data_IF_735589319289
#
_entry.id   IF_735589319289
#
_cell.length_a   1.000
_cell.length_b   1.000
_cell.length_c   1.000
_cell.angle_alpha   90.00
_cell.angle_beta   90.00
_cell.angle_gamma   90.00
#
_symmetry.space_group_name_H-M   'P 1'
#
loop_
_entity.id
_entity.type
_entity.pdbx_description
1 polymer ?
#
# COMPACT_ATOMS: atom_id res chain seq x y z
N UNK A 1 20.51 1.08 13.59
CA UNK A 1 19.66 0.68 12.94
C UNK A 1 18.34 1.29 12.52
N UNK A 2 17.66 1.84 11.57
CA UNK A 2 16.42 2.50 11.47
C UNK A 2 15.83 1.62 12.04
N UNK A 3 14.69 2.20 13.24
CA UNK A 3 13.44 1.02 13.83
C UNK A 3 12.25 1.10 12.81
N UNK A 4 12.66 2.42 11.18
CA UNK A 4 11.80 2.11 10.16
C UNK A 4 12.19 1.98 9.18
N UNK A 5 11.11 1.37 8.23
CA UNK A 5 11.51 0.74 6.77
C UNK A 5 10.38 1.90 6.03
N UNK A 6 11.36 2.53 4.60
CA UNK A 6 10.78 3.49 4.40
C UNK A 6 10.36 2.82 2.70
N UNK A 7 9.09 3.05 2.66
CA UNK A 7 8.18 2.48 1.14
C UNK A 7 8.01 4.19 0.38
N UNK A 8 8.35 3.79 -0.87
CA UNK A 8 8.22 4.74 -1.68
C UNK A 8 6.98 4.41 -2.69
N UNK A 9 5.81 4.78 -2.88
CA UNK A 9 4.61 4.61 -3.69
C UNK A 9 4.80 5.84 -5.07
N UNK A 10 5.08 4.88 -6.35
CA UNK A 10 5.00 5.40 -7.59
C UNK A 10 4.17 4.93 -8.46
N UNK A 11 3.61 6.27 -9.57
CA UNK A 11 2.78 5.96 -10.39
C UNK A 11 3.31 5.83 -11.80
N UNK A 12 3.12 4.91 -11.94
CA UNK A 12 4.32 4.35 -13.82
C UNK A 12 2.37 4.05 -15.05
N UNK A 13 1.26 4.86 -14.84
CA UNK A 13 0.33 4.56 -15.17
C UNK A 13 0.25 6.31 -16.09
N UNK A 14 -0.74 6.23 -16.89
CA UNK A 14 -1.81 7.72 -17.43
C UNK A 14 -3.01 7.91 -16.59
N UNK A 15 -3.73 6.48 -16.04
CA UNK A 15 -4.89 6.62 -15.74
C UNK A 15 -4.69 6.82 -14.23
N UNK A 16 -5.54 7.51 -13.31
CA UNK A 16 -5.74 7.86 -11.78
C UNK A 16 -4.15 8.33 -11.01
N UNK A 17 -3.73 9.00 -11.93
CA UNK A 17 -2.38 9.62 -11.89
C UNK A 17 -2.28 10.03 -10.08
N UNK A 18 -1.47 9.61 -9.42
CA UNK A 18 -1.27 10.42 -8.12
C UNK A 18 0.31 10.55 -8.09
N UNK A 19 0.14 11.53 -7.06
CA UNK A 19 1.98 12.56 -6.79
C UNK A 19 2.63 11.32 -6.26
N UNK A 20 4.03 11.11 -5.97
CA UNK A 20 4.99 10.46 -5.49
C UNK A 20 4.77 10.07 -3.73
N UNK A 21 4.59 9.16 -3.03
CA UNK A 21 4.37 9.07 -1.62
C UNK A 21 5.37 8.11 -1.13
N UNK A 22 5.52 8.83 0.45
CA UNK A 22 6.33 7.87 0.91
C UNK A 22 5.91 7.72 2.46
N UNK A 23 6.20 6.45 2.84
CA UNK A 23 5.48 6.25 3.87
C UNK A 23 6.75 5.66 4.54
N UNK A 24 6.69 5.58 6.17
CA UNK A 24 7.91 5.12 7.03
C UNK A 24 6.62 4.08 7.52
N UNK A 25 7.26 2.91 7.31
CA UNK A 25 6.62 1.58 8.49
C UNK A 25 7.70 0.95 9.73
N UNK A 26 7.50 1.23 10.88
CA UNK A 26 7.82 0.40 12.00
C UNK A 26 8.05 -0.81 11.87
N UNK A 27 9.90 -1.55 12.66
CA UNK A 27 9.73 -3.06 12.30
C UNK A 27 8.87 -2.93 13.69
N UNK A 28 8.51 -3.31 14.80
CA UNK A 28 7.36 -3.45 15.25
C UNK A 28 5.90 -4.03 14.86
N UNK A 29 6.01 -4.25 13.75
CA UNK A 29 4.78 -4.76 12.67
C UNK A 29 3.81 -3.64 12.31
N UNK A 30 3.68 -2.30 12.77
CA UNK A 30 2.68 -1.78 12.08
C UNK A 30 2.62 -1.62 10.85
N UNK A 31 1.02 -1.40 10.24
CA UNK A 31 0.41 -1.81 9.14
C UNK A 31 0.34 0.19 8.88
N UNK A 32 0.10 -0.05 7.37
CA UNK A 32 -0.21 0.99 6.39
C UNK A 32 -1.47 0.72 5.84
N UNK A 33 -2.88 1.62 5.75
CA UNK A 33 -4.11 1.36 5.33
C UNK A 33 -3.88 1.66 3.77
N UNK A 34 -4.24 1.31 2.77
CA UNK A 34 -3.98 1.00 1.36
C UNK A 34 -5.65 1.46 1.18
N UNK A 35 -6.02 2.80 0.37
CA UNK A 35 -7.68 2.73 -0.11
C UNK A 35 -7.96 3.91 -0.36
N UNK A 36 -9.01 4.08 -0.22
CA UNK A 36 -9.97 5.45 -1.14
C UNK A 36 -10.49 6.45 0.11
N UNK A 37 -10.37 7.72 0.36
CA UNK A 37 -10.64 8.62 0.71
C UNK A 37 -12.00 8.63 1.17
N UNK A 38 -11.65 8.70 2.62
CA UNK A 38 -13.61 8.77 3.50
C UNK A 38 -13.38 9.10 4.79
N UNK A 39 -14.61 10.16 4.76
CA UNK A 39 -14.57 11.09 6.17
C UNK A 39 -13.40 11.48 6.42
N UNK A 40 -12.47 11.79 7.65
CA UNK A 40 -11.23 12.66 7.90
C UNK A 40 -10.56 11.75 6.92
N UNK A 41 -10.47 10.66 6.26
CA UNK A 41 -9.46 10.22 5.93
C UNK A 41 -8.64 10.98 4.38
N UNK A 42 -8.31 11.71 4.41
CA UNK A 42 -7.89 12.55 3.41
C UNK A 42 -6.27 12.42 2.27
N UNK A 43 -6.66 12.16 0.99
CA UNK A 43 -4.89 12.07 0.42
C UNK A 43 -3.94 12.99 0.71
N UNK A 44 -2.98 12.73 0.95
CA UNK A 44 -1.58 13.10 1.71
C UNK A 44 -0.28 12.40 1.38
N UNK A 45 1.04 13.30 0.92
CA UNK A 45 2.04 12.32 0.79
C UNK A 45 2.83 11.52 1.35
N UNK A 46 2.32 11.45 2.76
CA UNK A 46 2.72 10.67 3.62
C UNK A 46 1.65 9.71 3.71
N UNK A 47 0.71 9.30 3.23
CA UNK A 47 -0.06 8.05 3.26
C UNK A 47 -0.40 7.36 1.78
N UNK A 48 -1.36 6.56 1.85
CA UNK A 48 -1.74 5.37 0.60
C UNK A 48 -3.46 5.49 0.17
N UNK A 49 -3.76 7.06 0.67
CA UNK A 49 -5.23 7.10 0.83
C UNK A 49 -5.47 8.02 -0.02
N UNK A 50 -6.07 7.39 -1.51
CA UNK A 50 -6.42 8.09 -3.03
C UNK A 50 -7.60 8.74 -2.87
N UNK A 51 -7.75 9.48 -4.05
CA UNK A 51 -9.36 9.86 -4.34
C UNK A 51 -9.73 9.25 -5.47
N UNK A 52 -9.65 7.79 -5.76
CA UNK A 52 -10.09 7.27 -6.80
C UNK A 52 -10.74 6.34 -6.19
N UNK A 53 -11.81 6.26 -7.20
CA UNK A 53 -12.86 5.66 -7.31
C UNK A 53 -12.70 3.72 -7.31
N UNK A 54 -12.06 3.52 -8.26
CA UNK A 54 -11.59 1.95 -8.82
C UNK A 54 -11.14 1.38 -7.18
N UNK A 55 -10.71 2.17 -6.15
CA UNK A 55 -10.37 1.72 -4.96
C UNK A 55 -11.54 1.79 -3.75
N UNK A 56 -11.48 0.13 -3.21
CA UNK A 56 -12.23 0.44 -1.80
C UNK A 56 -11.56 1.09 -0.50
N UNK A 57 -12.75 1.29 0.13
CA UNK A 57 -12.36 2.45 1.22
C UNK A 57 -11.20 1.70 1.84
N UNK A 58 -11.16 0.45 1.80
CA UNK A 58 -10.07 -0.65 2.77
C UNK A 58 -9.83 -1.77 1.00
N UNK A 59 -9.08 -1.36 0.84
CA UNK A 59 -8.63 -1.88 -0.46
C UNK A 59 -7.33 -3.07 0.08
N UNK A 60 -6.26 -2.63 0.96
CA UNK A 60 -5.11 -3.11 0.73
C UNK A 60 -5.04 -2.61 2.22
N UNK A 61 -3.78 -4.20 2.10
CA UNK A 61 -2.70 -3.15 3.83
C UNK A 61 -1.42 -3.79 3.44
N UNK A 62 -0.60 -2.95 3.92
CA UNK A 62 0.88 -2.91 3.80
C UNK A 62 1.82 -3.32 5.24
N UNK A 63 2.14 -3.75 5.83
CA UNK A 63 2.90 -4.31 6.93
C UNK A 63 4.82 -4.38 6.26
N UNK A 64 5.54 -4.09 7.29
CA UNK A 64 7.00 -4.67 7.16
C UNK A 64 6.79 -5.46 8.73
N UNK A 65 8.05 -6.77 8.39
CA UNK A 65 8.00 -7.54 9.28
C UNK A 65 9.50 -8.12 9.37
N UNK A 66 10.40 -8.75 9.82
CA UNK A 66 11.15 -9.74 9.49
C UNK A 66 12.19 -9.50 8.41
N UNK A 67 12.09 -8.12 8.31
CA UNK A 67 12.97 -7.22 7.18
C UNK A 67 12.26 -7.62 5.81
N UNK A 68 10.94 -7.70 5.63
CA UNK A 68 10.12 -7.61 4.76
C UNK A 68 9.08 -7.12 4.52
N UNK A 69 8.32 -6.74 3.44
CA UNK A 69 7.06 -6.41 2.88
C UNK A 69 5.94 -7.16 2.72
N UNK A 70 4.91 -7.31 3.76
CA UNK A 70 3.75 -7.97 3.54
C UNK A 70 2.62 -7.29 2.47
N UNK A 71 2.27 -7.50 1.94
CA UNK A 71 0.93 -6.86 0.91
C UNK A 71 -0.41 -7.77 0.98
N UNK A 72 -1.20 -7.03 1.45
CA UNK A 72 -2.61 -7.93 1.95
C UNK A 72 -3.98 -7.76 0.98
N UNK A 73 -4.59 -8.22 0.01
CA UNK A 73 -5.81 -7.30 0.23
C UNK A 73 -7.18 -7.58 1.04
N UNK A 74 -8.07 -6.77 1.17
CA UNK A 74 -8.75 -6.88 2.07
C UNK A 74 -9.99 -7.04 1.90
N UNK A 75 -10.77 -7.91 0.80
CA UNK A 75 -11.51 -8.71 -0.28
C UNK A 75 -12.14 -6.85 -0.56
N UNK A 76 -11.16 -6.63 -1.30
CA UNK A 76 -11.78 -5.43 -2.33
C UNK A 76 -11.95 -5.71 -3.93
N UNK A 77 -12.85 -4.71 -3.62
CA UNK A 77 -14.00 -4.70 -5.20
C UNK A 77 -13.14 -5.05 -6.36
N UNK A 78 -12.23 -4.65 -6.91
CA UNK A 78 -11.58 -4.60 -7.96
C UNK A 78 -9.82 -5.93 -7.73
N UNK A 79 -9.97 -6.19 -6.74
CA UNK A 79 -8.96 -7.15 -6.39
C UNK A 79 -7.37 -5.90 -5.94
N UNK A 80 -6.73 -6.21 -5.42
CA UNK A 80 -5.22 -5.75 -5.31
C UNK A 80 -4.09 -7.13 -6.40
N UNK A 81 -3.19 -6.66 -7.40
CA UNK A 81 -2.29 -6.92 -8.26
C UNK A 81 -1.00 -6.91 -8.06
N UNK A 82 -0.45 -7.49 -7.88
CA UNK A 82 1.35 -7.60 -7.88
C UNK A 82 2.03 -8.41 -9.08
N UNK A 83 2.95 -7.44 -9.43
CA UNK A 83 3.70 -7.88 -11.22
C UNK A 83 2.21 -8.74 -11.54
N UNK A 84 1.38 -7.62 -12.05
CA UNK A 84 0.38 -8.58 -12.96
C UNK A 84 -0.58 -9.56 -12.49
N UNK A 85 -0.38 -10.16 -11.26
CA UNK A 85 -0.82 -11.39 -10.61
C UNK A 85 -2.13 -11.05 -9.61
N UNK A 86 -2.86 -11.60 -9.19
CA UNK A 86 -4.17 -11.12 -8.35
C UNK A 86 -3.98 -11.87 -7.54
N UNK A 87 -3.84 -11.39 -6.23
CA UNK A 87 -3.60 -11.87 -4.67
C UNK A 87 -4.85 -12.31 -4.40
N UNK A 88 -4.55 -13.75 -4.05
CA UNK A 88 -5.76 -14.37 -3.49
C UNK A 88 -6.06 -14.66 -2.03
N UNK A 89 -6.55 -13.78 -1.23
CA UNK A 89 -6.98 -13.66 -0.19
C UNK A 89 -6.04 -13.96 1.39
N UNK A 90 -5.18 -14.23 0.83
CA UNK A 90 -3.82 -14.59 1.71
C UNK A 90 -2.61 -13.44 1.83
N UNK A 91 -1.89 -13.35 3.10
CA UNK A 91 -0.90 -12.27 3.04
C UNK A 91 0.11 -12.42 1.91
N UNK A 92 -0.04 -12.03 0.69
CA UNK A 92 1.48 -11.90 0.02
C UNK A 92 2.45 -11.09 0.47
N UNK A 93 3.49 -12.11 0.76
CA UNK A 93 4.95 -11.49 0.67
C UNK A 93 5.85 -11.67 -0.79
N UNK A 94 6.44 -10.12 -0.35
CA UNK A 94 6.75 -9.54 -1.51
C UNK A 94 8.12 -8.87 -1.00
N UNK A 95 9.45 -9.18 -1.63
CA UNK A 95 10.93 -8.71 -1.76
C UNK A 95 10.61 -7.63 -3.03
N UNK A 96 10.22 -6.45 -2.32
CA UNK A 96 10.27 -5.19 -3.34
C UNK A 96 11.49 -4.52 -3.27
N UNK A 97 11.55 -4.35 -4.51
CA UNK A 97 13.14 -3.51 -4.36
C UNK A 97 13.51 -2.36 -3.29
N UNK A 98 14.46 -3.24 -3.07
CA UNK A 98 15.41 -1.87 -2.01
C UNK A 98 16.49 -0.87 -2.67
N UNK A 99 16.20 -0.17 -3.35
CA UNK A 99 16.45 1.02 -4.28
C UNK A 99 17.07 1.94 -3.39
#
# INVERSE_FOLDING_TARGET
MSEHAKIVFECEGTRYVFEKRTVELSIKGDHVKIGRSQGPLKPQSDNVIFDCRVLSRTHAQLRFLNDKFYLKDTGSSNGTFVNGQKLTDTDHEGIYDKS
#
